data_IF_519826505882
#
_entry.id   IF_519826505882
#
_cell.length_a   1.000
_cell.length_b   1.000
_cell.length_c   1.000
_cell.angle_alpha   90.00
_cell.angle_beta   90.00
_cell.angle_gamma   90.00
#
_symmetry.space_group_name_H-M   'P 1'
#
loop_
_entity.id
_entity.type
_entity.pdbx_description
1 polymer ?
#
# COMPACT_ATOMS: atom_id res chain seq x y z
N UNK A 1 17.66 92.85 138.09
CA UNK A 1 16.90 93.72 137.48
C UNK A 1 15.78 92.81 136.90
N UNK A 2 14.66 92.64 137.81
CA UNK A 2 13.86 91.60 137.17
C UNK A 2 12.80 92.31 136.12
N UNK A 3 12.54 91.42 135.12
CA UNK A 3 11.98 92.23 133.77
C UNK A 3 10.54 91.70 134.23
N UNK A 4 9.26 93.16 134.14
CA UNK A 4 7.39 92.67 134.61
C UNK A 4 7.28 91.51 133.87
N UNK A 5 6.19 91.00 134.22
CA UNK A 5 4.95 90.27 133.81
C UNK A 5 4.92 90.53 132.70
N UNK A 6 4.84 92.13 132.00
CA UNK A 6 3.88 92.22 130.50
C UNK A 6 5.11 92.40 129.38
N UNK A 7 6.24 92.22 129.66
CA UNK A 7 7.27 92.38 128.69
C UNK A 7 6.92 90.88 128.21
N UNK A 8 7.33 89.66 129.29
CA UNK A 8 6.38 88.28 128.58
C UNK A 8 5.80 88.12 128.13
N UNK A 9 4.72 88.57 128.29
CA UNK A 9 3.44 88.09 127.28
C UNK A 9 3.76 88.99 126.09
N UNK A 10 4.18 89.86 125.94
CA UNK A 10 4.95 90.79 124.39
C UNK A 10 5.39 89.75 123.51
N UNK A 11 6.42 89.35 124.18
CA UNK A 11 7.68 88.49 123.89
C UNK A 11 6.63 87.41 123.38
N UNK A 12 5.86 86.56 124.23
CA UNK A 12 5.73 85.25 123.46
C UNK A 12 3.84 85.68 122.53
N UNK A 13 3.50 87.09 122.48
CA UNK A 13 2.83 87.03 121.35
C UNK A 13 3.26 87.17 120.06
N UNK A 14 4.40 87.79 119.89
CA UNK A 14 5.67 88.18 118.88
C UNK A 14 6.10 86.62 118.47
N UNK A 15 6.53 85.78 119.16
CA UNK A 15 6.44 84.49 119.14
C UNK A 15 5.65 84.25 118.48
N UNK A 16 4.13 83.99 118.88
CA UNK A 16 2.89 83.06 118.22
C UNK A 16 2.71 83.68 116.75
N UNK A 17 3.11 84.98 116.43
CA UNK A 17 2.39 85.59 115.45
C UNK A 17 3.52 85.27 114.50
N UNK A 18 5.00 84.59 115.05
CA UNK A 18 5.93 84.36 113.74
C UNK A 18 5.71 82.87 113.71
N UNK A 19 5.46 81.98 114.71
CA UNK A 19 4.76 80.62 114.06
C UNK A 19 3.33 80.49 113.65
N UNK A 20 2.38 81.35 113.44
CA UNK A 20 1.12 81.71 112.36
C UNK A 20 1.90 82.14 111.06
N UNK A 21 2.70 82.62 110.85
CA UNK A 21 3.27 83.18 109.73
C UNK A 21 4.09 81.60 109.07
N UNK A 22 4.79 81.01 110.08
CA UNK A 22 5.56 79.98 109.25
C UNK A 22 4.28 78.64 108.93
N UNK A 23 3.65 78.66 109.59
CA UNK A 23 2.52 78.02 108.97
C UNK A 23 1.65 78.03 107.95
N UNK A 24 1.28 79.00 107.53
CA UNK A 24 0.87 79.73 106.39
C UNK A 24 1.80 79.48 105.64
N UNK A 25 3.18 80.05 105.10
CA UNK A 25 4.09 79.48 104.52
C UNK A 25 4.45 78.11 104.37
N UNK A 26 4.66 77.18 105.12
CA UNK A 26 4.08 76.01 104.76
C UNK A 26 2.94 75.12 104.39
N UNK A 27 1.49 75.65 104.42
CA UNK A 27 0.49 75.62 103.51
C UNK A 27 0.82 75.73 102.16
N UNK A 28 1.12 76.82 101.63
CA UNK A 28 1.94 77.33 100.20
C UNK A 28 2.80 76.64 100.14
N UNK A 29 4.13 75.67 100.63
CA UNK A 29 4.88 75.54 100.41
C UNK A 29 4.16 73.36 99.82
N UNK A 30 3.35 73.33 100.69
CA UNK A 30 3.04 71.90 100.12
C UNK A 30 1.87 72.14 99.28
N UNK A 31 0.79 73.69 98.93
CA UNK A 31 0.29 73.40 97.39
C UNK A 31 1.51 73.52 96.61
N UNK A 32 2.74 73.77 96.74
CA UNK A 32 3.67 74.21 95.66
C UNK A 32 4.29 72.54 95.60
N UNK A 33 3.99 71.86 96.42
CA UNK A 33 4.66 70.45 96.37
C UNK A 33 3.21 69.51 95.61
N UNK A 34 2.16 69.87 95.90
CA UNK A 34 1.37 69.17 95.31
C UNK A 34 0.92 69.53 94.00
N UNK A 35 1.52 70.89 93.45
CA UNK A 35 1.52 71.19 91.94
C UNK A 35 3.04 70.42 91.29
N UNK A 36 4.01 70.13 91.91
CA UNK A 36 4.72 69.45 91.37
C UNK A 36 4.47 67.97 90.84
N UNK A 37 3.83 67.18 91.56
CA UNK A 37 3.27 66.35 91.12
C UNK A 37 2.20 65.74 90.11
N UNK A 38 1.59 66.95 90.22
CA UNK A 38 0.77 66.98 88.90
C UNK A 38 1.48 67.27 87.50
N UNK A 39 2.66 68.21 87.59
CA UNK A 39 3.23 68.50 86.82
C UNK A 39 4.05 66.89 86.38
N UNK A 40 4.42 65.79 86.87
CA UNK A 40 5.22 64.83 87.09
C UNK A 40 3.97 63.80 86.09
N UNK A 41 3.10 63.80 86.30
CA UNK A 41 2.29 62.59 85.57
C UNK A 41 1.75 63.50 84.40
N UNK A 42 2.14 64.67 84.02
CA UNK A 42 1.45 65.41 82.65
C UNK A 42 2.63 65.00 82.01
N UNK A 43 3.88 64.95 82.34
CA UNK A 43 5.73 64.71 81.84
C UNK A 43 5.26 62.88 81.03
N UNK A 44 4.72 62.39 81.87
CA UNK A 44 4.53 60.60 81.68
C UNK A 44 3.32 60.98 80.61
N UNK A 45 2.44 61.26 80.57
CA UNK A 45 0.87 61.59 79.30
C UNK A 45 1.60 61.74 78.33
N UNK A 46 2.52 63.02 78.80
CA UNK A 46 3.31 63.29 77.36
C UNK A 46 4.19 62.37 76.36
N UNK A 47 4.42 61.41 77.34
CA UNK A 47 5.84 60.46 76.72
C UNK A 47 5.15 59.35 76.03
N UNK A 48 4.26 58.57 76.46
CA UNK A 48 2.66 58.40 76.34
C UNK A 48 1.88 58.35 75.03
N UNK A 49 1.66 59.81 74.70
CA UNK A 49 1.19 60.31 73.48
C UNK A 49 2.70 60.26 72.58
N UNK A 50 3.56 60.70 72.70
CA UNK A 50 5.06 60.65 71.72
C UNK A 50 5.00 59.16 71.43
N UNK A 51 4.88 58.17 71.88
CA UNK A 51 5.00 56.74 72.14
C UNK A 51 3.75 56.47 70.88
N UNK A 52 2.70 56.95 71.21
CA UNK A 52 1.40 56.52 70.22
C UNK A 52 1.67 57.09 69.05
N UNK A 53 2.20 58.26 68.70
CA UNK A 53 2.86 59.41 67.80
C UNK A 53 3.12 58.35 66.63
N UNK A 54 4.31 57.78 67.32
CA UNK A 54 5.05 57.05 66.44
C UNK A 54 5.19 55.67 66.23
N UNK A 55 3.82 55.03 67.02
CA UNK A 55 3.20 53.93 66.26
C UNK A 55 1.76 54.38 65.31
N UNK A 56 1.47 55.51 65.33
CA UNK A 56 0.14 55.49 64.13
C UNK A 56 1.11 56.16 63.01
N UNK A 57 2.19 56.57 63.10
CA UNK A 57 3.33 56.59 61.81
C UNK A 57 3.66 55.54 61.52
N UNK A 58 4.17 54.54 61.85
CA UNK A 58 4.31 53.25 61.23
C UNK A 58 3.17 52.52 61.01
N UNK A 59 1.74 52.48 60.98
CA UNK A 59 0.67 52.15 61.10
C UNK A 59 0.15 52.92 59.49
N UNK A 60 0.68 54.21 59.60
CA UNK A 60 0.44 54.68 58.00
C UNK A 60 1.50 54.36 57.46
N UNK A 61 2.44 53.90 57.39
CA UNK A 61 3.51 52.97 56.69
C UNK A 61 3.36 52.07 55.97
N UNK A 62 2.46 51.20 56.73
CA UNK A 62 1.99 49.86 56.73
C UNK A 62 0.57 50.18 55.61
N UNK A 63 0.13 51.26 55.83
CA UNK A 63 -1.52 51.38 54.88
C UNK A 63 -0.83 51.71 53.96
N UNK A 64 0.22 52.76 53.41
CA UNK A 64 0.77 52.89 51.85
C UNK A 64 1.45 51.72 51.39
N UNK A 65 2.16 51.04 52.13
CA UNK A 65 2.69 49.63 51.37
C UNK A 65 1.34 48.67 51.17
N UNK A 66 0.66 48.62 52.03
CA UNK A 66 -0.59 47.56 51.29
C UNK A 66 -1.32 48.17 49.97
N UNK A 67 -1.43 49.80 49.96
CA UNK A 67 -1.94 50.09 49.13
C UNK A 67 -1.01 50.32 47.84
N UNK A 68 -0.15 50.26 47.81
CA UNK A 68 0.95 50.08 46.79
C UNK A 68 1.02 48.58 46.07
N UNK A 69 0.56 47.50 46.76
CA UNK A 69 0.75 46.47 46.89
C UNK A 69 -0.63 45.62 46.03
N UNK A 70 -1.71 46.32 46.60
CA UNK A 70 -2.88 46.47 45.84
C UNK A 70 -3.16 47.05 44.62
N UNK A 71 -2.42 47.92 44.10
CA UNK A 71 -2.15 48.80 42.83
C UNK A 71 -1.53 47.40 41.66
N UNK A 72 -0.01 47.20 42.53
CA UNK A 72 0.22 46.19 41.66
C UNK A 72 -0.58 44.97 41.45
N UNK A 73 -1.04 44.72 42.31
CA UNK A 73 -1.69 43.25 42.02
C UNK A 73 -3.01 43.65 41.24
N UNK A 74 -3.68 44.71 41.09
CA UNK A 74 -4.70 44.85 40.40
C UNK A 74 -3.76 45.02 38.33
N UNK A 75 -2.62 45.95 38.53
CA UNK A 75 -2.06 45.84 37.36
C UNK A 75 -1.77 44.23 36.35
N UNK A 76 -1.37 43.74 37.22
CA UNK A 76 -1.14 42.49 37.27
C UNK A 76 -2.36 41.55 36.68
N UNK A 77 -3.33 41.48 37.50
CA UNK A 77 -4.18 40.59 37.04
C UNK A 77 -5.46 41.36 35.95
N UNK A 78 -4.79 42.85 35.50
CA UNK A 78 -4.85 43.39 33.89
C UNK A 78 -4.45 42.96 32.83
N UNK A 79 -2.89 42.56 33.11
CA UNK A 79 -2.25 42.07 32.11
C UNK A 79 -2.78 40.27 31.77
N UNK A 80 -2.99 39.55 33.22
CA UNK A 80 -3.13 38.13 32.45
C UNK A 80 -4.42 37.96 31.93
N UNK A 81 -5.79 39.02 32.48
CA UNK A 81 -6.95 39.72 31.61
C UNK A 81 -6.99 39.65 30.38
N UNK A 82 -5.71 40.69 29.97
CA UNK A 82 -5.27 40.69 28.37
C UNK A 82 -4.64 39.45 27.55
N UNK A 83 -3.88 38.55 28.22
CA UNK A 83 -3.33 37.49 28.22
C UNK A 83 -4.46 36.54 27.74
N UNK A 84 -5.38 36.22 28.84
CA UNK A 84 -5.92 35.26 28.22
C UNK A 84 -6.66 35.51 26.66
N UNK A 85 -7.33 36.96 26.68
CA UNK A 85 -7.94 37.04 25.44
C UNK A 85 -7.28 36.96 24.41
N UNK A 86 -5.68 37.21 24.30
CA UNK A 86 -4.81 37.29 22.98
C UNK A 86 -5.00 35.65 22.45
N UNK A 87 -4.50 34.73 24.08
CA UNK A 87 -3.71 33.38 24.09
C UNK A 87 -5.90 32.62 23.25
N UNK A 88 -7.45 33.26 23.44
CA UNK A 88 -8.27 32.98 22.59
C UNK A 88 -7.93 33.11 20.76
N UNK A 89 -7.59 34.37 20.50
CA UNK A 89 -7.74 34.71 19.31
C UNK A 89 -6.90 33.76 18.59
N UNK A 90 -5.80 33.73 19.35
CA UNK A 90 -4.40 33.02 18.52
C UNK A 90 -5.32 31.15 18.17
N UNK A 91 -5.60 30.66 18.86
CA UNK A 91 -6.07 29.59 19.21
C UNK A 91 -7.91 29.39 18.22
N UNK A 92 -8.38 30.99 17.96
CA UNK A 92 -9.73 31.30 16.99
C UNK A 92 -8.82 31.40 15.67
N UNK A 93 -7.87 32.03 14.85
CA UNK A 93 -7.10 32.01 14.18
C UNK A 93 -6.57 30.42 13.60
N UNK A 94 -5.46 29.63 14.39
CA UNK A 94 -4.92 28.69 13.70
C UNK A 94 -6.15 27.67 13.90
N UNK A 95 -7.53 27.46 14.14
CA UNK A 95 -8.79 26.62 14.13
C UNK A 95 -8.91 27.13 12.05
N UNK A 96 -9.60 28.68 12.49
CA UNK A 96 -9.93 29.08 10.82
C UNK A 96 -8.52 28.58 9.87
N UNK A 97 -7.50 28.81 10.27
CA UNK A 97 -6.31 28.33 9.08
C UNK A 97 -6.36 27.05 8.58
N UNK A 98 -6.65 25.99 9.69
CA UNK A 98 -6.61 24.81 9.69
C UNK A 98 -8.09 24.52 8.70
N UNK A 99 -8.69 24.69 9.68
CA UNK A 99 -10.37 24.67 8.55
C UNK A 99 -10.14 25.30 6.84
N UNK A 100 -9.30 26.30 6.72
CA UNK A 100 -9.08 26.53 5.08
C UNK A 100 -7.88 25.60 4.41
N UNK A 101 -6.95 25.31 5.31
CA UNK A 101 -6.25 23.97 4.66
C UNK A 101 -6.74 23.26 4.32
N UNK A 102 -7.64 22.07 5.17
CA UNK A 102 -8.52 21.18 5.09
C UNK A 102 -9.68 21.61 3.57
N UNK A 103 -9.90 22.53 3.56
CA UNK A 103 -11.03 22.79 2.42
C UNK A 103 -10.24 22.48 1.23
N UNK A 104 -9.21 23.50 1.09
CA UNK A 104 -8.24 23.56 -0.39
C UNK A 104 -7.58 21.88 -0.57
N UNK A 105 -6.91 21.55 0.39
CA UNK A 105 -6.86 20.02 0.32
C UNK A 105 -7.45 18.80 -0.38
N UNK A 106 -8.79 18.95 0.37
CA UNK A 106 -9.77 18.11 -0.29
C UNK A 106 -10.34 18.34 -1.38
N UNK A 107 -10.56 19.65 -1.88
CA UNK A 107 -10.82 20.29 -3.35
C UNK A 107 -9.81 20.19 -4.28
N UNK A 108 -8.13 19.82 -4.06
CA UNK A 108 -7.67 19.62 -4.60
C UNK A 108 -7.04 17.52 -4.90
N UNK A 109 -7.29 17.42 -3.74
CA UNK A 109 -7.70 15.80 -3.93
C UNK A 109 -8.62 15.24 -4.82
N UNK A 110 -9.84 16.06 -4.48
CA UNK A 110 -11.40 15.59 -5.96
C UNK A 110 -11.29 16.23 -7.15
N UNK A 111 -9.98 16.85 -7.51
CA UNK A 111 -9.78 17.23 -8.31
C UNK A 111 -8.60 16.57 -9.33
N UNK A 112 -7.42 15.85 -8.41
CA UNK A 112 -6.77 14.72 -9.06
C UNK A 112 -7.42 13.88 -8.83
N UNK A 113 -8.50 13.15 -8.33
CA UNK A 113 -9.64 12.05 -8.44
C UNK A 113 -9.93 11.86 -9.70
N UNK A 114 -10.80 13.22 -9.92
CA UNK A 114 -10.84 13.29 -11.68
C UNK A 114 -10.45 12.97 -12.47
N UNK A 115 -9.02 13.69 -12.98
CA UNK A 115 -8.46 13.62 -13.75
C UNK A 115 -7.95 11.99 -14.01
N UNK A 116 -7.07 11.10 -13.07
CA UNK A 116 -7.07 9.91 -12.78
C UNK A 116 -8.43 8.95 -13.45
N UNK A 117 -9.53 9.10 -13.07
CA UNK A 117 -10.70 8.68 -13.58
C UNK A 117 -10.60 8.65 -14.99
N UNK A 118 -10.67 10.08 -15.66
CA UNK A 118 -10.71 10.15 -17.07
C UNK A 118 -9.45 9.62 -17.48
N UNK A 119 -8.32 9.66 -16.98
CA UNK A 119 -7.57 8.83 -17.60
C UNK A 119 -7.56 7.58 -18.28
N UNK A 120 -8.09 6.74 -16.77
CA UNK A 120 -8.50 5.03 -16.91
C UNK A 120 -9.06 4.91 -17.83
N UNK A 121 -10.16 6.22 -18.03
CA UNK A 121 -11.65 5.61 -19.10
C UNK A 121 -11.08 5.59 -20.83
N UNK A 122 -9.81 6.99 -20.96
CA UNK A 122 -9.14 7.16 -22.01
C UNK A 122 -8.26 6.00 -22.02
N UNK A 123 -7.74 5.27 -21.50
CA UNK A 123 -6.74 3.69 -21.80
C UNK A 123 -7.74 3.08 -22.09
N UNK A 124 -8.76 2.54 -21.57
CA UNK A 124 -10.21 1.47 -21.99
C UNK A 124 -10.00 1.97 -23.18
N UNK A 125 -10.88 2.73 -23.47
CA UNK A 125 -11.08 3.05 -24.86
C UNK A 125 -10.25 2.53 -26.36
N UNK A 126 -8.74 3.29 -25.76
CA UNK A 126 -7.76 2.93 -26.49
C UNK A 126 -7.19 1.08 -26.49
N UNK A 127 -7.90 0.19 -25.41
CA UNK A 127 -7.55 -0.93 -25.52
C UNK A 127 -8.49 -1.48 -26.10
N UNK A 128 -9.76 -1.53 -26.32
CA UNK A 128 -10.29 -1.73 -26.89
C UNK A 128 -10.12 -1.54 -28.18
N UNK A 129 -10.29 -0.63 -28.75
CA UNK A 129 -9.68 -0.05 -29.59
C UNK A 129 -8.50 -1.05 -30.26
N UNK A 130 -7.48 -1.02 -30.01
CA UNK A 130 -6.57 -1.79 -30.63
C UNK A 130 -6.89 -3.00 -30.57
N UNK A 131 -7.43 -3.87 -29.38
CA UNK A 131 -8.15 -5.26 -29.48
C UNK A 131 -8.93 -5.21 -30.81
N UNK A 132 -9.91 -4.67 -30.65
CA UNK A 132 -10.92 -5.15 -32.17
C UNK A 132 -10.03 -4.57 -33.13
N UNK A 133 -9.20 -4.07 -33.63
CA UNK A 133 -8.26 -3.53 -34.81
C UNK A 133 -7.56 -5.21 -34.99
N UNK A 134 -6.97 -5.68 -33.59
CA UNK A 134 -5.99 -6.73 -34.07
C UNK A 134 -6.91 -7.90 -34.03
N UNK A 135 -8.30 -7.99 -34.23
CA UNK A 135 -9.49 -8.79 -33.88
C UNK A 135 -9.61 -8.99 -35.31
N UNK A 136 -9.89 -7.96 -35.73
CA UNK A 136 -10.09 -7.38 -37.43
C UNK A 136 -8.71 -8.09 -38.52
N UNK A 137 -8.01 -7.36 -37.84
CA UNK A 137 -6.48 -8.09 -38.66
C UNK A 137 -6.53 -9.63 -38.85
N UNK A 138 -6.78 -10.20 -37.68
CA UNK A 138 -6.79 -11.86 -37.16
C UNK A 138 -7.57 -12.45 -37.96
N UNK A 139 -8.90 -11.69 -38.09
CA UNK A 139 -9.80 -12.72 -38.70
C UNK A 139 -9.39 -12.66 -40.60
N UNK A 140 -8.93 -11.33 -41.31
CA UNK A 140 -8.31 -11.66 -42.43
C UNK A 140 -7.04 -12.19 -42.51
N UNK A 141 -6.16 -12.52 -41.76
CA UNK A 141 -5.68 -13.21 -41.49
C UNK A 141 -5.79 -14.69 -41.86
N UNK A 142 -6.78 -15.04 -40.89
CA UNK A 142 -7.09 -16.39 -40.88
C UNK A 142 -8.08 -16.90 -42.10
N UNK A 143 -8.44 -15.78 -42.89
CA UNK A 143 -9.43 -16.05 -43.89
C UNK A 143 -8.57 -15.95 -45.19
N UNK A 144 -7.23 -15.96 -44.88
CA UNK A 144 -6.03 -16.07 -45.80
C UNK A 144 -5.23 -17.06 -46.07
N UNK A 145 -5.18 -17.99 -44.78
CA UNK A 145 -4.05 -18.97 -44.39
C UNK A 145 -3.20 -18.40 -44.09
N UNK A 146 -2.79 -17.33 -43.85
CA UNK A 146 -1.30 -16.88 -43.09
C UNK A 146 -1.61 -16.59 -41.83
N UNK A 147 -1.05 -17.74 -41.09
CA UNK A 147 -0.76 -17.81 -39.68
C UNK A 147 0.47 -17.03 -39.05
N UNK A 148 0.22 -15.82 -37.86
CA UNK A 148 1.48 -15.47 -37.62
C UNK A 148 1.85 -16.20 -37.14
N UNK A 149 3.30 -15.83 -36.68
CA UNK A 149 4.27 -17.08 -35.45
C UNK A 149 3.66 -17.02 -34.82
N UNK A 150 2.96 -17.98 -34.14
CA UNK A 150 2.63 -18.03 -32.64
C UNK A 150 3.19 -18.28 -31.52
N UNK A 151 3.34 -17.48 -30.46
CA UNK A 151 4.13 -17.39 -29.36
C UNK A 151 3.73 -18.00 -27.94
N UNK A 152 4.25 -18.32 -27.35
CA UNK A 152 4.02 -18.86 -25.77
C UNK A 152 3.43 -17.76 -25.23
N UNK A 153 2.04 -17.63 -24.58
CA UNK A 153 1.07 -16.99 -24.04
C UNK A 153 2.27 -17.09 -22.22
N UNK A 154 1.82 -15.30 -21.83
CA UNK A 154 2.78 -15.04 -20.57
C UNK A 154 1.61 -16.20 -19.34
N UNK A 155 2.38 -16.52 -18.83
CA UNK A 155 1.48 -17.25 -18.06
C UNK A 155 1.31 -16.64 -16.81
N UNK A 156 0.52 -15.75 -16.35
CA UNK A 156 0.49 -14.45 -15.46
C UNK A 156 0.07 -15.32 -14.15
N UNK A 157 1.28 -15.48 -13.06
CA UNK A 157 1.01 -16.42 -12.00
C UNK A 157 1.63 -17.66 -11.97
N UNK A 158 2.04 -18.19 -12.92
CA UNK A 158 2.95 -19.81 -12.24
C UNK A 158 4.66 -19.22 -12.23
N UNK A 159 4.79 -18.95 -10.76
CA UNK A 159 6.21 -18.73 -10.85
C UNK A 159 7.31 -20.19 -11.05
N UNK A 160 6.76 -21.08 -11.60
CA UNK A 160 7.36 -21.85 -11.85
C UNK A 160 8.28 -22.13 -13.20
N UNK A 161 7.56 -21.29 -14.16
CA UNK A 161 7.29 -21.13 -15.67
C UNK A 161 8.13 -19.91 -15.83
N UNK A 162 9.31 -20.13 -16.59
CA UNK A 162 10.09 -18.89 -17.67
C UNK A 162 10.15 -19.37 -18.95
N UNK A 163 9.49 -18.02 -19.63
CA UNK A 163 9.27 -17.67 -21.24
C UNK A 163 10.72 -16.50 -21.22
N UNK A 164 11.86 -17.22 -22.42
CA UNK A 164 12.23 -16.31 -22.74
C UNK A 164 12.41 -15.68 -24.27
N UNK A 165 12.94 -14.61 -24.29
CA UNK A 165 13.40 -13.88 -25.66
C UNK A 165 12.17 -12.58 -25.83
N UNK A 166 11.69 -12.30 -26.52
CA UNK A 166 10.62 -11.28 -27.34
C UNK A 166 9.50 -12.15 -28.10
N UNK A 167 9.75 -12.88 -28.63
CA UNK A 167 9.32 -13.92 -29.41
C UNK A 167 8.79 -15.09 -28.36
N UNK A 168 9.22 -15.14 -26.91
CA UNK A 168 8.64 -16.16 -26.05
C UNK A 168 8.04 -17.29 -26.62
N UNK A 169 9.27 -17.77 -27.35
CA UNK A 169 9.18 -19.56 -27.66
C UNK A 169 10.19 -20.63 -26.95
N UNK A 170 10.78 -20.25 -25.98
CA UNK A 170 12.04 -20.78 -24.79
C UNK A 170 10.92 -20.98 -23.54
N UNK A 171 10.57 -22.47 -23.19
CA UNK A 171 9.89 -22.37 -22.03
C UNK A 171 10.65 -23.49 -21.40
N UNK A 172 11.10 -22.88 -20.05
CA UNK A 172 11.79 -23.39 -19.17
C UNK A 172 10.81 -23.55 -17.79
N UNK A 173 10.95 -24.98 -17.43
CA UNK A 173 10.91 -25.22 -15.57
C UNK A 173 11.55 -24.56 -14.29
N UNK A 174 11.14 -23.53 -13.55
CA UNK A 174 12.02 -22.62 -12.84
C UNK A 174 11.46 -23.33 -11.28
N UNK A 175 10.57 -24.16 -11.10
CA UNK A 175 9.82 -24.76 -9.84
C UNK A 175 11.28 -25.25 -8.86
N UNK A 176 11.35 -25.23 -7.84
CA UNK A 176 11.68 -26.14 -6.97
C UNK A 176 11.48 -27.54 -6.85
N UNK A 177 10.58 -28.19 -6.96
CA UNK A 177 9.92 -29.24 -6.42
C UNK A 177 9.44 -30.07 -8.63
N UNK A 178 9.30 -30.75 -8.73
CA UNK A 178 9.14 -31.91 -9.61
C UNK A 178 7.06 -31.30 -9.27
N UNK A 179 6.73 -30.89 -10.52
CA UNK A 179 4.84 -30.40 -10.49
C UNK A 179 5.09 -30.04 -11.96
N UNK A 180 3.69 -30.37 -12.22
CA UNK A 180 3.02 -29.99 -13.23
C UNK A 180 3.22 -28.69 -14.03
N UNK A 181 4.06 -28.30 -15.34
CA UNK A 181 3.51 -26.59 -15.61
C UNK A 181 3.16 -26.72 -16.91
N UNK A 182 2.25 -26.53 -17.21
CA UNK A 182 1.83 -26.12 -18.30
C UNK A 182 1.69 -24.72 -19.11
N UNK A 183 1.91 -24.59 -20.58
CA UNK A 183 1.58 -23.25 -21.10
C UNK A 183 1.26 -23.21 -22.48
N UNK A 184 0.45 -22.89 -22.81
CA UNK A 184 -1.07 -22.63 -23.76
C UNK A 184 0.10 -21.77 -24.56
N UNK A 185 -0.06 -21.58 -25.96
CA UNK A 185 0.16 -20.30 -27.15
C UNK A 185 -0.70 -19.77 -26.85
N UNK A 186 -0.54 -18.31 -27.32
CA UNK A 186 -1.17 -17.23 -27.83
C UNK A 186 -2.54 -17.56 -28.26
N UNK A 187 -2.50 -17.99 -29.36
CA UNK A 187 -3.28 -17.97 -30.17
C UNK A 187 -3.88 -19.61 -30.45
N UNK A 188 -5.26 -20.23 -31.23
CA UNK A 188 -5.32 -21.27 -30.88
C UNK A 188 -5.52 -22.15 -32.65
N UNK A 189 -5.54 -23.12 -32.97
CA UNK A 189 -5.27 -23.60 -34.15
C UNK A 189 -6.44 -23.03 -35.02
N UNK A 190 -6.04 -22.67 -36.33
CA UNK A 190 -7.12 -21.75 -37.02
C UNK A 190 -8.42 -22.98 -37.20
N UNK A 191 -9.68 -21.95 -37.77
CA UNK A 191 -10.91 -22.78 -38.00
C UNK A 191 -10.85 -22.91 -39.36
N UNK A 192 -10.08 -23.03 -40.14
CA UNK A 192 -10.23 -22.79 -41.44
C UNK A 192 -10.03 -24.70 -41.97
N UNK A 193 -11.13 -25.02 -42.86
CA UNK A 193 -11.62 -26.69 -42.77
C UNK A 193 -10.52 -27.58 -43.95
N UNK A 194 -9.02 -26.78 -44.32
CA UNK A 194 -8.62 -26.96 -45.22
C UNK A 194 -6.84 -26.52 -44.40
N UNK A 195 -5.68 -27.80 -45.38
CA UNK A 195 -4.61 -27.96 -44.61
C UNK A 195 -4.53 -28.53 -43.23
N UNK A 196 -3.07 -28.39 -42.53
CA UNK A 196 -2.33 -29.23 -42.08
C UNK A 196 -1.79 -27.49 -40.98
N UNK A 197 -2.42 -27.82 -39.44
CA UNK A 197 -2.01 -27.06 -38.85
C UNK A 197 -0.76 -27.60 -37.91
N UNK A 198 0.36 -27.60 -38.00
CA UNK A 198 1.46 -28.04 -36.70
C UNK A 198 2.13 -27.24 -36.76
N UNK A 199 3.12 -27.64 -35.39
CA UNK A 199 4.02 -27.21 -34.23
C UNK A 199 5.35 -27.93 -34.31
N UNK A 200 6.64 -27.23 -33.98
CA UNK A 200 7.34 -28.68 -33.50
C UNK A 200 8.03 -27.53 -32.46
N UNK A 201 8.62 -28.32 -31.54
CA UNK A 201 9.58 -27.84 -30.51
C UNK A 201 10.68 -28.68 -30.12
N UNK A 202 11.77 -28.25 -30.09
CA UNK A 202 13.18 -28.63 -29.71
C UNK A 202 13.16 -29.08 -28.38
N UNK A 203 13.54 -30.29 -27.77
CA UNK A 203 13.46 -30.56 -26.60
C UNK A 203 15.09 -30.94 -26.03
N UNK A 204 15.39 -28.85 -26.00
CA UNK A 204 17.00 -28.03 -25.31
C UNK A 204 16.92 -28.65 -23.99
N UNK A 205 16.28 -28.99 -22.70
CA UNK A 205 17.12 -30.20 -22.07
C UNK A 205 15.94 -30.80 -21.01
N UNK A 206 16.27 -32.14 -20.78
CA UNK A 206 15.06 -33.16 -20.32
C UNK A 206 16.26 -33.87 -19.29
N UNK A 207 15.19 -33.80 -17.88
CA UNK A 207 15.78 -34.74 -17.08
C UNK A 207 16.09 -36.75 -17.81
N UNK A 208 17.45 -37.29 -17.53
CA UNK A 208 17.35 -38.46 -18.44
C UNK A 208 16.73 -39.86 -17.32
N UNK A 209 15.79 -40.81 -18.03
CA UNK A 209 15.57 -41.60 -17.99
C UNK A 209 14.11 -41.38 -17.11
N UNK A 210 13.67 -40.08 -17.15
CA UNK A 210 12.41 -39.77 -15.91
C UNK A 210 11.32 -38.95 -17.60
N UNK A 211 10.15 -39.45 -17.11
CA UNK A 211 8.90 -38.92 -18.45
C UNK A 211 8.37 -37.71 -17.45
N UNK A 212 8.78 -36.71 -18.33
CA UNK A 212 8.32 -35.42 -17.55
C UNK A 212 8.37 -34.03 -19.16
N UNK A 213 7.88 -34.19 -20.03
CA UNK A 213 7.51 -33.02 -20.86
C UNK A 213 6.29 -34.13 -22.12
N UNK A 214 5.53 -33.45 -21.99
CA UNK A 214 4.65 -33.29 -22.77
C UNK A 214 3.68 -32.51 -23.63
N UNK A 215 3.68 -33.23 -24.92
CA UNK A 215 3.66 -31.83 -26.45
C UNK A 215 2.38 -31.92 -26.60
N UNK A 216 1.45 -31.28 -26.66
CA UNK A 216 -0.02 -31.42 -27.21
C UNK A 216 -0.83 -30.22 -27.71
N UNK A 217 -2.54 -30.27 -27.27
CA UNK A 217 -3.19 -29.74 -27.81
C UNK A 217 -4.61 -29.81 -26.28
N UNK A 218 -4.82 -28.37 -26.03
CA UNK A 218 -5.56 -28.44 -25.18
C UNK A 218 -7.27 -26.88 -25.27
N UNK A 219 -7.56 -27.14 -25.04
CA UNK A 219 -8.67 -25.60 -24.95
C UNK A 219 -8.33 -24.91 -24.12
N UNK A 220 -8.30 -23.52 -23.83
CA UNK A 220 -8.05 -22.18 -23.25
C UNK A 220 -8.37 -22.49 -21.84
N UNK A 221 -9.29 -23.08 -21.44
CA UNK A 221 -10.19 -23.36 -20.07
C UNK A 221 -9.45 -24.45 -19.44
N UNK A 222 -7.94 -24.85 -19.04
CA UNK A 222 -7.38 -26.10 -18.36
C UNK A 222 -6.59 -25.64 -17.24
N UNK A 223 -6.45 -26.40 -16.15
CA UNK A 223 -5.91 -26.35 -15.27
C UNK A 223 -3.98 -26.56 -15.08
N UNK A 224 -3.56 -25.25 -15.65
CA UNK A 224 -2.09 -24.89 -16.07
C UNK A 224 -1.15 -25.45 -15.30
N UNK A 225 -1.44 -26.06 -14.16
CA UNK A 225 -1.03 -26.54 -12.84
C UNK A 225 -0.80 -28.14 -13.01
N UNK A 226 -1.81 -28.33 -14.18
CA UNK A 226 -1.88 -29.97 -14.52
C UNK A 226 -1.07 -30.29 -16.03
N UNK A 227 -0.95 -31.46 -16.17
CA UNK A 227 -0.80 -32.21 -17.20
C UNK A 227 -1.65 -32.35 -18.82
N UNK A 228 -0.96 -31.73 -19.79
CA UNK A 228 -1.24 -31.84 -21.14
C UNK A 228 -2.07 -33.30 -21.11
N UNK A 229 -3.16 -33.92 -21.58
CA UNK A 229 -3.65 -34.96 -21.70
C UNK A 229 -4.44 -35.16 -20.62
N UNK A 230 -4.66 -34.94 -19.18
CA UNK A 230 -5.15 -35.21 -17.91
C UNK A 230 -6.99 -35.05 -18.51
N UNK A 231 -7.18 -34.27 -19.21
CA UNK A 231 -8.79 -33.74 -19.02
C UNK A 231 -9.54 -34.10 -20.42
N UNK A 232 -10.82 -34.09 -20.35
CA UNK A 232 -11.43 -33.90 -21.29
C UNK A 232 -11.03 -33.17 -22.63
N UNK A 233 -11.23 -33.66 -23.80
CA UNK A 233 -10.50 -32.65 -24.47
C UNK A 233 -9.52 -32.03 -24.75
N UNK A 234 -8.42 -32.39 -23.73
CA UNK A 234 -6.92 -32.61 -24.04
C UNK A 234 -6.25 -33.60 -24.85
N UNK A 235 -5.20 -33.58 -25.80
CA UNK A 235 -4.47 -34.71 -26.25
C UNK A 235 -3.08 -34.13 -26.20
N UNK A 236 -2.08 -35.27 -25.95
CA UNK A 236 -1.01 -35.14 -25.61
C UNK A 236 0.17 -36.46 -25.94
N UNK A 237 1.21 -36.42 -26.55
CA UNK A 237 2.57 -36.76 -26.55
C UNK A 237 3.30 -36.89 -25.25
N UNK A 238 3.55 -37.60 -24.56
CA UNK A 238 4.43 -37.54 -23.43
C UNK A 238 5.87 -38.52 -23.88
N UNK A 239 7.08 -37.62 -23.41
CA UNK A 239 8.30 -38.17 -22.99
C UNK A 239 8.76 -39.31 -23.05
N UNK A 240 8.11 -40.47 -22.38
CA UNK A 240 7.86 -41.45 -22.01
C UNK A 240 7.33 -43.12 -23.66
N UNK A 241 6.83 -42.25 -24.46
CA UNK A 241 6.10 -42.99 -25.71
C UNK A 241 4.91 -43.04 -25.37
N UNK A 242 4.07 -42.62 -24.78
CA UNK A 242 2.54 -42.07 -24.07
C UNK A 242 1.74 -41.70 -25.16
N UNK A 243 0.88 -41.75 -25.85
CA UNK A 243 -0.50 -40.84 -26.00
C UNK A 243 -1.78 -41.00 -25.27
N UNK A 244 -2.10 -39.74 -24.61
CA UNK A 244 -3.16 -39.16 -23.92
C UNK A 244 -4.16 -38.75 -24.85
N UNK A 245 -5.64 -39.08 -23.97
CA UNK A 245 -6.62 -38.14 -25.17
C UNK A 245 -7.41 -39.09 -26.11
N UNK A 246 -6.84 -40.32 -26.42
CA UNK A 246 -7.15 -40.76 -27.81
C UNK A 246 -8.18 -42.04 -27.57
N UNK A 247 -9.56 -41.95 -27.20
CA UNK A 247 -10.24 -43.40 -26.92
C UNK A 247 -10.42 -44.08 -28.05
N UNK A 248 -9.80 -44.71 -28.60
CA UNK A 248 -9.69 -45.65 -29.67
C UNK A 248 -9.43 -47.17 -29.59
N UNK A 249 -10.07 -48.29 -30.53
CA UNK A 249 -9.55 -49.06 -30.09
C UNK A 249 -8.34 -49.83 -29.72
N UNK A 250 -8.02 -50.42 -28.95
CA UNK A 250 -6.87 -50.98 -27.97
C UNK A 250 -6.25 -50.19 -27.10
N UNK A 251 -7.12 -49.12 -26.38
CA UNK A 251 -6.33 -48.08 -26.31
C UNK A 251 -6.85 -48.63 -24.60
N UNK A 252 -5.82 -48.24 -23.41
CA UNK A 252 -5.89 -48.49 -22.02
C UNK A 252 -6.69 -47.19 -21.27
N UNK A 253 -7.14 -47.10 -20.27
CA UNK A 253 -7.56 -46.13 -19.83
C UNK A 253 -7.70 -46.73 -18.08
N UNK A 254 -6.77 -45.30 -17.53
CA UNK A 254 -6.71 -45.41 -15.78
C UNK A 254 -7.39 -43.65 -15.83
N UNK A 255 -8.66 -43.92 -16.10
CA UNK A 255 -9.61 -42.42 -15.67
C UNK A 255 -9.46 -41.44 -16.87
N UNK A 256 -8.61 -41.69 -17.76
CA UNK A 256 -8.03 -41.06 -19.09
C UNK A 256 -7.68 -42.30 -20.13
N UNK A 257 -8.04 -42.26 -21.50
CA UNK A 257 -7.70 -43.21 -22.44
C UNK A 257 -6.32 -42.64 -22.96
N UNK A 258 -5.32 -43.75 -22.92
CA UNK A 258 -3.75 -43.81 -23.52
C UNK A 258 -3.65 -44.70 -24.01
N UNK A 259 -2.21 -44.86 -25.10
CA UNK A 259 -1.97 -45.37 -25.83
C UNK A 259 0.06 -45.74 -25.50
N UNK A 260 0.31 -46.38 -24.78
CA UNK A 260 2.02 -46.71 -24.29
C UNK A 260 2.63 -47.06 -25.39
N UNK A 261 4.10 -47.50 -25.72
CA UNK A 261 4.70 -47.78 -26.18
C UNK A 261 4.79 -47.16 -27.92
N UNK A 262 4.87 -46.23 -27.57
CA UNK A 262 5.27 -45.60 -28.77
C UNK A 262 6.23 -44.74 -28.83
N UNK A 263 7.07 -44.47 -29.38
CA UNK A 263 8.65 -44.09 -29.64
C UNK A 263 9.04 -43.28 -28.95
N UNK A 264 8.80 -42.47 -27.69
CA UNK A 264 9.65 -41.82 -26.60
C UNK A 264 11.01 -40.61 -27.08
N UNK A 265 10.96 -40.18 -26.65
CA UNK A 265 11.57 -38.54 -26.98
C UNK A 265 12.71 -38.10 -26.04
N UNK A 266 13.52 -37.47 -26.32
CA UNK A 266 14.90 -37.12 -25.37
C UNK A 266 15.30 -35.86 -25.75
N UNK A 267 16.51 -35.52 -24.93
CA UNK A 267 16.98 -34.25 -25.52
C UNK A 267 17.58 -34.18 -26.73
N UNK A 268 17.43 -32.77 -27.11
CA UNK A 268 17.92 -33.24 -28.79
C UNK A 268 17.30 -33.38 -29.40
N UNK A 269 15.97 -34.08 -29.44
CA UNK A 269 15.38 -34.40 -30.44
C UNK A 269 14.01 -33.34 -30.54
N UNK A 270 14.08 -33.40 -31.71
CA UNK A 270 12.58 -32.35 -32.49
C UNK A 270 11.33 -33.00 -32.36
N UNK A 271 10.31 -32.74 -31.95
CA UNK A 271 8.90 -33.60 -31.47
C UNK A 271 8.03 -32.55 -31.75
N UNK A 272 7.19 -32.88 -33.02
CA UNK A 272 6.10 -32.12 -33.82
C UNK A 272 4.62 -32.63 -33.29
N UNK A 273 3.83 -31.87 -33.36
CA UNK A 273 2.28 -31.92 -33.00
C UNK A 273 1.45 -30.99 -33.57
N UNK A 274 0.70 -31.77 -34.51
CA UNK A 274 -0.34 -30.88 -35.54
C UNK A 274 -1.82 -31.35 -36.01
N UNK A 275 -3.01 -30.90 -36.32
CA UNK A 275 -3.72 -31.30 -37.33
C UNK A 275 -4.75 -30.97 -38.51
N UNK A 276 -4.86 -31.96 -39.05
CA UNK A 276 -5.46 -32.22 -40.49
C UNK A 276 -6.69 -31.37 -39.75
N UNK A 277 -7.09 -30.28 -40.34
CA UNK A 277 -7.94 -29.45 -40.44
C UNK A 277 -9.70 -29.85 -40.73
N UNK A 278 -9.57 -30.50 -42.25
CA UNK A 278 -10.12 -31.55 -42.61
C UNK A 278 -10.86 -32.47 -41.88
N UNK A 279 -9.89 -33.45 -41.77
CA UNK A 279 -10.16 -34.91 -41.29
C UNK A 279 -10.48 -34.83 -39.53
N UNK A 280 -9.76 -33.93 -38.63
CA UNK A 280 -9.64 -33.91 -37.44
C UNK A 280 -8.41 -34.58 -36.96
N UNK A 281 -8.07 -35.44 -37.93
CA UNK A 281 -6.87 -36.18 -37.40
C UNK A 281 -5.78 -35.49 -36.55
N UNK A 282 -5.20 -35.83 -35.24
CA UNK A 282 -4.22 -35.78 -34.93
C UNK A 282 -2.69 -35.94 -35.86
N UNK A 283 -1.55 -35.53 -35.66
CA UNK A 283 -0.27 -36.14 -36.00
C UNK A 283 0.89 -35.94 -34.98
N UNK A 284 1.60 -36.95 -34.62
CA UNK A 284 2.93 -36.51 -33.92
C UNK A 284 3.93 -37.10 -35.03
N UNK A 285 5.50 -36.37 -34.46
CA UNK A 285 6.72 -36.33 -35.23
C UNK A 285 7.18 -36.53 -34.20
N UNK A 286 8.54 -37.42 -34.81
CA UNK A 286 9.73 -37.28 -33.90
C UNK A 286 10.79 -36.96 -34.28
N UNK A 287 11.57 -36.05 -34.69
CA UNK A 287 12.93 -35.85 -35.87
C UNK A 287 12.13 -36.34 -37.50
N UNK A 288 11.17 -35.61 -37.14
CA UNK A 288 10.72 -35.16 -39.18
C UNK A 288 9.52 -37.21 -39.09
N UNK A 289 10.19 -38.05 -38.49
CA UNK A 289 9.40 -38.90 -38.44
C UNK A 289 7.77 -38.87 -38.03
N UNK A 290 6.62 -39.34 -39.14
CA UNK A 290 5.35 -39.33 -38.16
C UNK A 290 5.07 -40.53 -37.70
N UNK A 291 4.55 -40.75 -35.82
CA UNK A 291 3.70 -41.68 -35.96
C UNK A 291 2.68 -42.31 -36.26
N UNK A 292 2.53 -43.57 -36.02
CA UNK A 292 1.22 -43.85 -36.16
C UNK A 292 -0.31 -43.68 -35.32
N UNK A 293 -0.69 -42.58 -35.91
CA UNK A 293 -1.77 -41.79 -35.91
C UNK A 293 -3.38 -42.24 -36.52
N UNK A 294 -3.29 -43.06 -37.02
CA UNK A 294 -4.68 -43.36 -38.50
C UNK A 294 -6.12 -42.71 -37.86
N UNK A 295 -5.95 -43.51 -36.66
CA UNK A 295 -7.40 -43.66 -36.34
C UNK A 295 -7.89 -42.60 -35.50
N UNK A 296 -6.55 -41.42 -34.53
CA UNK A 296 -6.34 -40.91 -33.42
C UNK A 296 -7.43 -39.20 -34.03
N UNK A 297 -8.50 -38.70 -33.53
CA UNK A 297 -9.34 -37.31 -33.97
C UNK A 297 -9.59 -36.34 -32.52
N UNK A 298 -9.21 -35.23 -33.21
CA UNK A 298 -9.88 -34.03 -31.57
C UNK A 298 -11.25 -34.12 -32.30
N UNK A 299 -11.43 -34.05 -30.96
CA UNK A 299 -13.24 -33.83 -30.57
C UNK A 299 -13.14 -31.66 -30.39
N UNK A 300 -12.39 -31.35 -29.70
CA UNK A 300 -12.83 -30.06 -28.89
C UNK A 300 -12.87 -28.94 -29.60
N UNK A 301 -13.35 -28.36 -30.19
CA UNK A 301 -13.19 -26.85 -30.78
C UNK A 301 -12.40 -25.98 -29.84
N UNK A 302 -11.46 -25.18 -31.26
CA UNK A 302 -10.54 -23.89 -30.20
C UNK A 302 -9.42 -24.48 -29.38
N UNK A 303 -8.99 -25.36 -30.25
CA UNK A 303 -7.49 -26.22 -29.61
C UNK A 303 -6.51 -25.35 -29.44
N UNK A 304 -5.47 -24.97 -28.35
CA UNK A 304 -4.33 -24.49 -28.19
C UNK A 304 -3.31 -25.25 -28.54
N UNK A 305 -2.25 -24.61 -29.35
CA UNK A 305 -0.48 -25.98 -29.12
C UNK A 305 -0.68 -25.53 -27.42
N UNK A 306 -0.27 -26.46 -26.51
CA UNK A 306 0.02 -26.96 -24.98
C UNK A 306 1.47 -27.83 -24.69
N UNK A 307 1.88 -27.51 -24.22
CA UNK A 307 3.14 -28.48 -23.58
C UNK A 307 3.35 -28.05 -22.19
N UNK A 308 3.65 -29.45 -21.58
CA UNK A 308 4.01 -29.69 -19.87
C UNK A 308 5.24 -30.07 -19.65
N UNK A 309 5.77 -29.12 -18.90
CA UNK A 309 7.17 -29.35 -18.09
C UNK A 309 7.12 -29.76 -16.88
N UNK A 310 7.44 -31.18 -16.38
CA UNK A 310 7.58 -31.56 -15.02
C UNK A 310 8.61 -31.88 -13.85
N UNK A 311 9.59 -31.54 -14.76
CA UNK A 311 11.15 -31.52 -13.76
C UNK A 311 11.83 -30.27 -14.32
N UNK A 312 12.44 -29.52 -12.80
CA UNK A 312 12.75 -28.69 -12.68
C UNK A 312 14.06 -28.79 -13.63
N UNK A 313 14.35 -27.45 -14.34
CA UNK A 313 15.05 -27.65 -15.52
C UNK A 313 14.48 -28.25 -17.01
N UNK A 314 13.74 -28.50 -16.70
CA UNK A 314 13.21 -28.96 -18.26
C UNK A 314 13.27 -28.19 -18.90
N UNK A 315 13.31 -28.35 -20.57
CA UNK A 315 13.49 -26.80 -21.23
C UNK A 315 13.37 -27.28 -22.62
N UNK A 316 12.33 -26.35 -23.52
CA UNK A 316 11.90 -26.67 -24.71
C UNK A 316 12.39 -25.48 -25.33
N UNK A 317 12.06 -25.56 -27.23
CA UNK A 317 12.25 -24.29 -27.88
C UNK A 317 11.07 -24.75 -28.82
N UNK A 318 10.15 -23.90 -29.06
CA UNK A 318 9.29 -23.69 -30.07
C UNK A 318 9.89 -23.47 -31.44
N UNK A 319 9.95 -24.36 -32.50
CA UNK A 319 10.62 -23.92 -33.58
C UNK A 319 9.95 -22.59 -34.84
N UNK A 320 10.07 -21.74 -34.87
CA UNK A 320 10.10 -20.37 -35.88
C UNK A 320 10.40 -21.15 -37.24
N UNK A 321 9.32 -22.29 -37.56
CA UNK A 321 9.19 -22.55 -38.77
C UNK A 321 8.50 -21.89 -39.61
N UNK A 322 9.68 -21.52 -40.73
CA UNK A 322 9.36 -20.45 -41.89
C UNK A 322 9.37 -21.58 -43.26
N UNK A 323 9.87 -22.81 -42.60
CA UNK A 323 9.12 -24.13 -44.12
C UNK A 323 7.68 -24.69 -44.16
N UNK A 324 7.15 -24.58 -43.44
CA UNK A 324 5.30 -24.83 -43.58
C UNK A 324 4.56 -23.79 -44.68
N UNK A 325 4.94 -22.28 -44.81
CA UNK A 325 4.63 -21.98 -46.17
C UNK A 325 4.85 -22.12 -47.53
N UNK A 326 6.06 -23.17 -47.03
CA UNK A 326 6.47 -23.38 -48.95
C UNK A 326 6.43 -24.86 -49.44
N UNK A 327 5.84 -25.53 -48.20
CA UNK A 327 4.79 -26.79 -48.53
C UNK A 327 3.32 -26.59 -49.25
N UNK A 328 3.26 -26.09 -48.31
CA UNK A 328 1.36 -25.79 -48.43
C UNK A 328 1.47 -24.97 -49.83
N UNK A 329 2.10 -24.11 -50.36
CA UNK A 329 2.34 -23.57 -51.74
C UNK A 329 2.64 -24.53 -52.51
N UNK A 330 3.68 -25.15 -52.76
CA UNK A 330 4.01 -26.78 -53.73
C UNK A 330 2.96 -27.73 -53.49
N UNK A 331 2.44 -28.12 -52.78
CA UNK A 331 0.96 -29.27 -52.67
C UNK A 331 -0.30 -28.60 -53.37
N UNK A 332 -0.60 -26.85 -53.03
CA UNK A 332 -1.59 -26.60 -53.55
C UNK A 332 -1.39 -25.98 -55.46
N UNK A 333 -0.39 -25.57 -55.70
CA UNK A 333 -0.08 -25.49 -57.13
C UNK A 333 -0.02 -27.00 -57.88
N UNK A 334 0.35 -27.78 -57.15
CA UNK A 334 0.44 -29.19 -57.55
C UNK A 334 -0.92 -29.85 -57.89
N UNK A 335 -1.65 -29.41 -56.68
CA UNK A 335 -3.36 -30.04 -56.71
C UNK A 335 -4.08 -29.07 -58.05
N UNK A 336 -3.96 -27.38 -58.00
CA UNK A 336 -4.70 -27.22 -58.47
C UNK A 336 -4.22 -27.40 -60.24
N UNK A 337 -2.83 -27.51 -60.43
CA UNK A 337 -2.53 -28.12 -61.60
C UNK A 337 -3.08 -29.59 -62.68
N UNK A 338 -3.10 -30.30 -61.88
CA UNK A 338 -3.80 -31.65 -62.04
C UNK A 338 -5.37 -31.51 -62.15
N UNK A 339 -6.38 -30.50 -61.42
CA UNK A 339 -7.34 -30.58 -61.76
C UNK A 339 -7.24 -29.64 -62.99
N UNK A 340 -6.67 -28.84 -63.41
CA UNK A 340 -6.82 -28.31 -64.45
C UNK A 340 -6.20 -29.03 -65.74
N UNK A 341 -5.56 -29.57 -65.70
CA UNK A 341 -5.37 -30.60 -66.56
C UNK A 341 -6.56 -32.07 -67.02
N UNK A 342 -6.56 -31.99 -66.09
CA UNK A 342 -8.34 -33.45 -66.07
C UNK A 342 -9.19 -32.97 -66.64
N UNK A 343 -9.82 -31.02 -66.59
CA UNK A 343 -10.53 -30.80 -67.19
C UNK A 343 -10.25 -30.28 -68.51
N UNK A 344 -9.19 -29.84 -69.10
CA UNK A 344 -8.78 -29.85 -70.27
C UNK A 344 -8.83 -31.21 -71.24
N UNK A 345 -8.59 -31.95 -70.55
CA UNK A 345 -8.92 -33.60 -71.39
C UNK A 345 -10.04 -34.09 -71.61
N UNK A 346 -10.93 -33.90 -70.41
CA UNK A 346 -12.68 -34.27 -70.76
C UNK A 346 -13.21 -33.04 -71.96
N UNK A 347 -12.79 -32.12 -72.14
CA UNK A 347 -13.27 -31.19 -73.33
C UNK A 347 -12.58 -31.39 -75.40
N UNK A 348 -11.88 -32.41 -74.98
CA UNK A 348 -11.12 -32.41 -76.25
C UNK A 348 -12.17 -33.71 -77.40
#
# INVERSE_FOLDING_TARGET
>A
MIMNWSEKTKQMELELESIKWMKEEMKEMKQYMEGMKDMQQLKEELKDMKQLKEEMKDMKQYMEEMKQSMEEMHELHKIECEKYALQTKIIELGQKQQKAVHEKMGANQKKQQQSIDQLQKSFVKLSDGQKENVDQFRLKMDNLGLIPQNKWEPVVGHKDLALFGTERLIVQHTGIAPANRSVLAEWPIPKNHFGIFFFEVNIVKKQKHLAGIAIGLAPKQIPLGDFVGCYEGTYAYQSSGTFWGHGVEGCSSDGRPYISGKLAFEEGDVVGCGVNLATRQIVYTVNGQRLDTANMLVTCADLYPCVTLYHTGDKIEALEDDRFLLLLKAIAICFSINHFLQISSIKS
#
